data_IF_023202657812
#
_entry.id   IF_023202657812
#
_cell.length_a   1.000
_cell.length_b   1.000
_cell.length_c   1.000
_cell.angle_alpha   90.00
_cell.angle_beta   90.00
_cell.angle_gamma   90.00
#
_symmetry.space_group_name_H-M   'P 1'
#
loop_
_entity.id
_entity.type
_entity.pdbx_description
1 polymer ?
#
# COMPACT_ATOMS: atom_id res chain seq x y z
N UNK A 1 21.18 -4.27 7.96
CA UNK A 1 20.32 -5.01 7.32
C UNK A 1 18.95 -5.11 7.43
N UNK A 2 17.71 -4.70 7.00
CA UNK A 2 16.40 -5.02 7.49
C UNK A 2 16.13 -6.72 7.55
N UNK A 3 15.92 -7.12 8.48
CA UNK A 3 15.45 -8.43 8.30
C UNK A 3 13.91 -8.92 8.98
N UNK A 4 13.16 -9.33 8.23
CA UNK A 4 11.85 -9.38 8.12
C UNK A 4 11.39 -11.15 8.27
N UNK A 5 11.01 -10.92 9.26
CA UNK A 5 10.36 -12.63 9.98
C UNK A 5 9.27 -12.85 9.68
N UNK A 6 8.48 -14.18 9.09
CA UNK A 6 7.43 -14.37 8.45
C UNK A 6 7.02 -15.38 9.39
N UNK A 7 6.13 -15.41 9.75
CA UNK A 7 5.09 -16.51 11.26
C UNK A 7 4.66 -17.49 10.63
N UNK A 8 4.58 -18.36 10.98
CA UNK A 8 4.31 -20.02 11.18
C UNK A 8 3.43 -20.19 10.04
N UNK A 9 3.33 -20.71 8.93
CA UNK A 9 2.50 -21.12 8.17
C UNK A 9 0.86 -20.98 8.62
N UNK A 10 0.59 -22.01 9.35
CA UNK A 10 -0.56 -21.93 9.98
C UNK A 10 -1.24 -20.72 10.80
N UNK A 11 -0.46 -19.92 10.85
CA UNK A 11 -1.01 -18.21 11.19
C UNK A 11 -1.25 -17.77 10.08
N UNK A 12 0.02 -17.76 9.29
CA UNK A 12 -0.80 -17.15 7.64
C UNK A 12 -2.01 -17.57 7.18
N UNK A 13 -1.59 -18.39 7.31
CA UNK A 13 -2.90 -19.56 6.44
C UNK A 13 -4.73 -18.62 7.32
N UNK A 14 -4.55 -18.96 8.69
CA UNK A 14 -5.54 -18.44 9.58
C UNK A 14 -5.82 -16.70 9.29
N UNK A 15 -4.33 -15.94 8.77
CA UNK A 15 -5.03 -14.83 9.16
C UNK A 15 -5.36 -14.51 7.25
N UNK A 16 -4.97 -15.11 6.34
CA UNK A 16 -5.74 -14.87 5.23
C UNK A 16 -7.16 -15.17 5.56
N UNK A 17 -7.31 -16.47 5.70
CA UNK A 17 -8.99 -16.73 6.01
C UNK A 17 -10.10 -15.58 6.62
N UNK A 18 -9.62 -15.30 7.59
CA UNK A 18 -10.21 -14.34 8.61
C UNK A 18 -10.22 -13.06 8.06
N UNK A 19 -9.14 -12.13 7.10
CA UNK A 19 -9.49 -11.39 6.79
C UNK A 19 -10.87 -11.00 5.97
N UNK A 20 -11.45 -10.16 5.71
CA UNK A 20 -12.79 -9.68 5.53
C UNK A 20 -12.96 -9.80 3.56
N UNK A 21 -13.64 -11.02 3.24
CA UNK A 21 -13.54 -11.08 1.67
C UNK A 21 -13.91 -9.79 0.71
N UNK A 22 -14.87 -9.21 1.43
CA UNK A 22 -15.16 -7.76 0.61
C UNK A 22 -14.04 -6.74 0.49
N UNK A 23 -13.04 -6.54 0.86
CA UNK A 23 -11.98 -6.54 0.94
C UNK A 23 -11.37 -6.87 0.11
N UNK A 24 -11.05 -8.01 -0.62
CA UNK A 24 -10.46 -8.96 -1.54
C UNK A 24 -10.95 -8.55 -2.75
N UNK A 25 -12.22 -8.72 -2.98
CA UNK A 25 -13.42 -8.44 -3.98
C UNK A 25 -13.86 -7.06 -4.28
N UNK A 26 -13.46 -5.78 -3.52
CA UNK A 26 -13.12 -4.62 -4.22
C UNK A 26 -12.25 -4.45 -4.82
N UNK A 27 -10.94 -4.79 -4.08
CA UNK A 27 -9.53 -4.92 -4.54
C UNK A 27 -10.09 -5.42 -5.89
N UNK A 28 -10.23 -6.74 -6.27
CA UNK A 28 -9.85 -7.59 -7.60
C UNK A 28 -10.88 -6.37 -8.67
N UNK A 29 -11.84 -6.14 -8.46
CA UNK A 29 -12.56 -5.22 -8.96
C UNK A 29 -11.93 -4.45 -9.74
N UNK A 30 -11.31 -3.22 -8.86
CA UNK A 30 -10.72 -1.89 -9.29
C UNK A 30 -9.65 -2.28 -9.64
N UNK A 31 -8.88 -3.51 -9.09
CA UNK A 31 -7.47 -3.91 -10.14
C UNK A 31 -7.60 -4.68 -11.49
N UNK A 32 -8.88 -5.09 -11.86
CA UNK A 32 -9.37 -5.55 -13.26
C UNK A 32 -9.95 -4.38 -13.68
N UNK A 33 -10.53 -3.51 -13.58
CA UNK A 33 -10.75 -1.71 -14.20
C UNK A 33 -9.74 -1.52 -14.32
N UNK A 34 -8.64 -1.21 -13.54
CA UNK A 34 -7.31 -0.66 -14.05
C UNK A 34 -6.45 -1.38 -15.00
N UNK A 35 -6.51 -2.28 -15.42
CA UNK A 35 -5.78 -3.22 -15.79
C UNK A 35 -6.83 -3.07 -17.70
N UNK A 36 -8.15 -3.38 -17.40
CA UNK A 36 -8.60 -2.35 -18.72
C UNK A 36 -8.58 -1.04 -19.24
N UNK A 37 -8.57 -0.11 -17.95
CA UNK A 37 -8.07 1.55 -17.95
C UNK A 37 -6.70 1.27 -18.81
N UNK A 38 -5.63 1.05 -18.46
CA UNK A 38 -4.18 0.91 -18.75
C UNK A 38 -3.79 0.32 -20.18
N UNK A 39 -4.55 -0.75 -20.51
CA UNK A 39 -4.66 -1.61 -21.81
C UNK A 39 -5.58 -1.25 -22.71
N UNK A 40 -6.59 -0.23 -22.34
CA UNK A 40 -7.41 0.51 -23.30
C UNK A 40 -7.31 1.55 -23.58
N UNK A 41 -8.25 2.20 -24.34
CA UNK A 41 -8.64 3.92 -24.58
C UNK A 41 -9.31 4.15 -23.39
N UNK A 42 -8.20 4.96 -22.15
CA UNK A 42 -8.21 5.56 -20.80
C UNK A 42 -9.37 6.41 -20.97
N UNK A 43 -10.01 6.86 -22.28
CA UNK A 43 -11.13 7.98 -22.32
C UNK A 43 -12.55 7.07 -22.05
N UNK A 44 -12.19 5.99 -22.56
CA UNK A 44 -13.38 4.96 -22.61
C UNK A 44 -13.32 4.22 -21.30
N UNK A 45 -12.73 3.80 -20.48
CA UNK A 45 -12.57 3.00 -19.49
C UNK A 45 -13.23 4.06 -17.97
N UNK A 46 -12.37 5.58 -17.87
CA UNK A 46 -12.25 6.07 -16.84
C UNK A 46 -13.40 6.21 -16.37
N UNK A 47 -14.62 6.80 -16.81
CA UNK A 47 -15.98 6.47 -16.45
C UNK A 47 -16.39 5.51 -15.14
N UNK A 48 -15.94 4.17 -15.91
CA UNK A 48 -16.42 2.86 -15.13
C UNK A 48 -15.03 2.84 -13.92
N UNK A 49 -13.95 3.15 -13.71
CA UNK A 49 -13.10 3.45 -13.17
C UNK A 49 -13.49 4.41 -11.91
N UNK A 50 -13.47 5.23 -11.99
CA UNK A 50 -14.25 6.53 -11.73
C UNK A 50 -15.49 5.88 -10.12
N UNK A 51 -16.52 5.61 -11.30
CA UNK A 51 -17.56 4.98 -10.47
C UNK A 51 -17.51 3.80 -9.43
N UNK A 52 -16.77 2.85 -9.73
CA UNK A 52 -16.30 1.78 -8.99
C UNK A 52 -15.63 2.19 -7.89
N UNK A 53 -14.39 2.86 -8.14
CA UNK A 53 -13.11 3.85 -7.71
C UNK A 53 -13.74 4.54 -6.24
N UNK A 54 -14.92 5.47 -6.60
CA UNK A 54 -15.53 5.97 -5.73
C UNK A 54 -16.49 4.92 -4.72
N UNK A 55 -16.93 4.53 -5.21
CA UNK A 55 -18.19 3.02 -4.95
C UNK A 55 -17.15 2.03 -3.08
N UNK A 56 -15.98 1.59 -3.97
CA UNK A 56 -14.57 1.01 -3.30
C UNK A 56 -14.43 2.28 -2.10
N UNK A 57 -13.76 2.98 -2.45
CA UNK A 57 -13.59 4.08 -1.18
C UNK A 57 -14.66 4.43 -0.06
N UNK A 58 -15.71 4.66 -0.81
CA UNK A 58 -16.63 4.47 0.11
C UNK A 58 -17.47 3.96 1.51
N UNK A 59 -17.09 2.14 0.71
CA UNK A 59 -17.04 1.15 1.33
C UNK A 59 -15.60 0.94 2.53
N UNK A 60 -14.61 1.22 1.88
CA UNK A 60 -13.48 0.98 2.49
C UNK A 60 -13.44 2.51 3.52
N UNK A 61 -14.31 3.32 3.78
CA UNK A 61 -14.44 4.30 4.59
C UNK A 61 -14.78 5.62 4.42
N UNK A 62 -14.29 6.20 3.40
CA UNK A 62 -14.41 7.20 2.95
C UNK A 62 -15.78 8.14 3.36
N UNK A 63 -15.86 9.37 3.24
CA UNK A 63 -17.03 10.03 3.91
C UNK A 63 -17.54 9.88 5.45
N UNK A 64 -16.67 8.98 6.09
CA UNK A 64 -16.99 8.79 7.39
C UNK A 64 -16.05 9.60 8.88
N UNK A 65 -16.67 10.02 9.16
CA UNK A 65 -15.91 10.67 10.72
C UNK A 65 -14.33 11.30 10.51
N UNK A 66 -13.75 12.59 9.99
CA UNK A 66 -12.71 13.07 9.39
C UNK A 66 -12.09 12.65 8.37
N UNK A 67 -12.69 11.55 7.48
CA UNK A 67 -12.31 11.26 6.20
C UNK A 67 -12.87 12.02 5.12
N UNK A 68 -11.54 12.62 3.78
CA UNK A 68 -12.29 13.36 3.13
C UNK A 68 -13.57 12.74 2.51
N UNK A 69 -14.66 13.49 1.62
CA UNK A 69 -14.99 12.86 0.46
C UNK A 69 -14.87 13.32 -0.47
N UNK A 70 -15.37 12.03 -1.38
CA UNK A 70 -14.75 11.86 -2.88
C UNK A 70 -15.27 12.53 -3.50
N UNK A 71 -14.52 13.53 -4.97
CA UNK A 71 -14.94 13.97 -6.05
C UNK A 71 -16.34 13.31 -6.52
N UNK A 72 -17.31 14.04 -7.07
CA UNK A 72 -18.15 13.96 -8.14
C UNK A 72 -17.05 12.54 -9.15
N UNK A 73 -17.90 12.24 -9.74
CA UNK A 73 -17.68 10.47 -10.88
C UNK A 73 -16.66 11.30 -11.99
N UNK A 74 -18.00 12.39 -12.67
CA UNK A 74 -16.98 12.98 -13.41
C UNK A 74 -15.66 14.08 -13.75
N UNK A 75 -15.99 14.52 -12.40
CA UNK A 75 -14.47 15.39 -12.06
C UNK A 75 -13.04 13.71 -12.05
N UNK A 76 -13.82 12.79 -11.09
CA UNK A 76 -12.55 11.51 -11.40
C UNK A 76 -12.13 11.26 -12.40
N UNK A 77 -13.33 11.18 -13.44
CA UNK A 77 -13.12 10.60 -15.01
C UNK A 77 -12.38 11.48 -15.83
N UNK A 78 -12.28 12.61 -15.36
CA UNK A 78 -11.47 14.20 -16.01
C UNK A 78 -10.12 14.36 -15.88
N UNK A 79 -9.88 13.69 -14.25
CA UNK A 79 -9.01 13.31 -13.63
C UNK A 79 -7.94 12.15 -14.29
N UNK A 80 -8.53 10.77 -14.35
CA UNK A 80 -8.07 9.85 -14.81
C UNK A 80 -7.78 9.93 -16.24
N UNK A 81 -8.30 10.89 -17.07
CA UNK A 81 -8.00 11.02 -18.19
C UNK A 81 -6.79 11.84 -18.48
N UNK A 82 -6.28 12.39 -17.73
CA UNK A 82 -5.04 13.03 -17.68
C UNK A 82 -3.83 12.29 -17.98
N UNK A 83 -3.08 12.97 -18.82
CA UNK A 83 -2.01 11.88 -19.25
C UNK A 83 -0.77 11.37 -18.12
N UNK A 84 -0.59 12.93 -17.59
CA UNK A 84 0.19 12.41 -16.51
C UNK A 84 0.15 11.46 -15.33
N UNK A 85 -1.40 11.53 -15.23
CA UNK A 85 -2.24 10.33 -14.05
C UNK A 85 -1.88 9.19 -14.69
N UNK A 86 -2.30 8.77 -15.83
CA UNK A 86 -2.21 7.18 -16.49
C UNK A 86 -0.89 7.14 -16.49
N UNK A 87 0.38 7.95 -16.42
CA UNK A 87 1.66 7.85 -16.78
C UNK A 87 1.80 7.08 -15.82
N UNK A 88 1.88 8.16 -14.65
CA UNK A 88 2.11 7.80 -13.13
C UNK A 88 1.45 6.42 -12.72
N UNK A 89 0.36 5.71 -13.14
CA UNK A 89 -0.61 4.29 -12.64
C UNK A 89 0.18 3.54 -13.36
N UNK A 90 0.78 3.87 -14.67
CA UNK A 90 0.90 2.79 -15.73
C UNK A 90 2.50 2.12 -15.05
N UNK A 91 3.58 3.62 -14.87
CA UNK A 91 4.39 3.35 -14.22
C UNK A 91 4.77 2.25 -12.57
N UNK A 92 3.88 2.90 -11.71
CA UNK A 92 4.16 2.25 -10.46
C UNK A 92 3.21 0.57 -10.47
N UNK A 93 2.18 0.55 -11.43
CA UNK A 93 1.72 -0.92 -11.91
C UNK A 93 2.39 -1.62 -12.45
N UNK A 94 3.42 -1.12 -13.01
CA UNK A 94 4.31 -1.94 -13.69
C UNK A 94 5.74 -2.61 -12.66
N UNK A 95 5.63 -2.40 -11.53
CA UNK A 95 6.56 -2.90 -10.44
C UNK A 95 5.72 -3.82 -9.54
N UNK A 96 4.38 -4.17 -9.93
CA UNK A 96 3.73 -4.78 -9.55
C UNK A 96 4.36 -6.79 -8.31
N UNK A 97 4.73 -6.54 -9.53
CA UNK A 97 5.32 -8.19 -9.81
C UNK A 97 6.54 -8.17 -9.17
N UNK A 98 7.23 -7.14 -9.55
CA UNK A 98 8.90 -7.14 -8.73
C UNK A 98 9.09 -5.83 -8.27
N UNK A 99 8.63 -6.01 -6.89
CA UNK A 99 8.88 -5.09 -5.99
C UNK A 99 10.09 -4.25 -5.66
N UNK A 100 10.00 -2.67 -5.65
CA UNK A 100 11.57 -3.10 -5.15
C UNK A 100 11.84 -3.18 -4.12
N UNK A 101 13.16 -3.29 -3.91
CA UNK A 101 13.69 -3.74 -2.65
C UNK A 101 15.35 -3.42 -2.55
N UNK A 102 15.48 -3.39 -1.39
CA UNK A 102 16.97 -2.71 -1.18
C UNK A 102 18.20 -3.73 -0.66
N UNK A 103 19.11 -3.39 -2.42
CA UNK A 103 20.08 -4.95 -2.69
C UNK A 103 21.13 -4.25 -2.19
N UNK A 104 21.61 -2.98 -1.54
CA UNK A 104 23.11 -2.59 -0.88
C UNK A 104 22.46 -2.36 0.78
N UNK A 105 23.57 -2.55 1.85
CA UNK A 105 22.88 -2.26 3.29
C UNK A 105 21.94 -0.99 3.64
N UNK A 106 22.42 0.06 3.24
CA UNK A 106 21.77 1.71 3.19
C UNK A 106 21.05 1.91 1.99
N UNK A 107 19.71 2.30 1.77
CA UNK A 107 19.37 3.27 1.36
C UNK A 107 19.74 4.50 1.63
N UNK A 108 20.66 5.46 0.92
CA UNK A 108 20.80 6.67 1.58
C UNK A 108 19.61 7.63 1.61
N UNK A 109 19.52 7.81 3.24
CA UNK A 109 18.41 8.58 3.33
C UNK A 109 18.09 10.10 2.95
N UNK A 110 19.36 10.76 2.70
CA UNK A 110 19.45 11.49 2.33
C UNK A 110 19.22 12.10 0.70
N UNK A 111 18.81 11.34 -0.45
CA UNK A 111 18.11 11.70 -1.39
C UNK A 111 16.80 10.53 -2.21
N UNK A 112 16.01 11.45 -1.92
CA UNK A 112 14.94 10.69 -2.60
C UNK A 112 15.27 10.02 -4.32
N UNK A 113 15.21 9.08 -4.73
CA UNK A 113 15.63 7.91 -5.80
C UNK A 113 13.90 8.77 -6.82
N UNK A 114 14.21 8.41 -8.35
CA UNK A 114 12.95 8.84 -8.75
C UNK A 114 11.84 8.56 -8.71
N UNK A 115 11.77 7.08 -8.10
CA UNK A 115 11.00 6.13 -8.06
C UNK A 115 10.17 7.00 -7.20
N UNK A 116 11.09 7.56 -5.53
CA UNK A 116 9.79 8.26 -4.92
C UNK A 116 9.35 8.92 -4.84
N UNK A 117 9.74 9.62 -6.08
CA UNK A 117 8.92 11.34 -6.44
C UNK A 117 8.08 10.93 -6.89
N UNK A 118 8.25 9.64 -8.10
CA UNK A 118 6.69 9.51 -8.90
C UNK A 118 5.89 8.83 -7.75
N UNK A 119 6.04 8.51 -6.34
CA UNK A 119 5.41 7.67 -5.46
C UNK A 119 4.54 8.70 -4.76
N UNK A 120 5.70 10.02 -4.38
CA UNK A 120 4.67 11.24 -3.58
C UNK A 120 4.34 12.13 -4.95
N UNK A 121 4.55 12.27 -5.90
CA UNK A 121 3.84 13.20 -7.07
C UNK A 121 2.44 12.36 -7.30
N UNK A 122 2.26 11.07 -7.20
CA UNK A 122 1.56 10.45 -7.50
C UNK A 122 0.37 10.58 -6.67
N UNK A 123 0.86 10.36 -5.22
CA UNK A 123 -0.28 10.58 -4.21
C UNK A 123 -0.81 12.06 -3.65
N UNK A 124 0.07 13.06 -4.07
CA UNK A 124 -0.26 14.25 -4.26
C UNK A 124 -1.41 14.40 -5.35
N UNK A 125 -1.20 13.96 -6.67
CA UNK A 125 -2.31 13.66 -7.85
C UNK A 125 -3.50 12.93 -7.15
N UNK A 126 -3.52 12.01 -6.51
CA UNK A 126 -4.48 11.18 -5.82
C UNK A 126 -5.79 12.03 -4.90
N UNK A 127 -4.62 12.66 -4.02
CA UNK A 127 -5.08 13.40 -3.06
C UNK A 127 -5.90 14.60 -3.72
N UNK A 128 -5.85 15.56 -4.92
CA UNK A 128 -6.35 16.75 -5.09
C UNK A 128 -7.40 15.98 -6.52
N UNK A 129 -7.25 15.29 -7.15
CA UNK A 129 -7.99 14.78 -7.76
C UNK A 129 -8.95 13.49 -7.18
N UNK A 130 -8.78 12.84 -6.34
CA UNK A 130 -9.90 11.99 -6.11
C UNK A 130 -10.76 12.46 -4.66
N UNK A 131 -10.28 13.68 -3.81
CA UNK A 131 -10.49 13.54 -3.06
C UNK A 131 -11.16 15.59 -2.43
N UNK A 132 -11.56 16.04 -1.78
CA UNK A 132 -11.67 17.18 -1.43
C UNK A 132 -11.77 17.48 -0.35
N UNK A 133 -10.53 18.61 -0.02
CA UNK A 133 -9.75 19.25 0.67
C UNK A 133 -8.94 17.97 1.67
N UNK A 134 -8.68 16.87 1.04
CA UNK A 134 -8.06 15.42 1.27
C UNK A 134 -6.90 16.06 2.52
N UNK A 135 -6.51 15.83 3.50
CA UNK A 135 -5.32 16.78 4.29
C UNK A 135 -4.84 15.48 4.95
N UNK A 136 -4.81 14.29 4.91
CA UNK A 136 -4.41 12.95 5.06
C UNK A 136 -4.19 12.11 4.10
N UNK A 137 -2.78 11.40 4.25
CA UNK A 137 -2.74 10.44 2.94
C UNK A 137 -3.21 9.51 3.04
N UNK A 138 -3.83 9.13 4.53
CA UNK A 138 -4.60 7.33 4.41
C UNK A 138 -5.50 7.10 2.98
N UNK A 139 -6.19 7.97 3.01
CA UNK A 139 -7.40 7.94 1.58
C UNK A 139 -6.34 7.51 0.33
N UNK A 140 -5.62 8.90 0.14
CA UNK A 140 -5.04 8.68 -1.01
C UNK A 140 -3.57 7.43 -1.18
N UNK A 141 -3.50 7.15 -0.28
CA UNK A 141 -2.72 5.85 0.25
C UNK A 141 -3.51 4.59 -0.36
N UNK A 142 -4.88 4.03 -0.20
CA UNK A 142 -5.33 3.79 -0.45
C UNK A 142 -6.31 3.25 -1.85
N UNK A 143 -6.01 4.63 -2.69
CA UNK A 143 -6.71 4.95 -4.01
C UNK A 143 -4.92 4.33 -4.56
N UNK A 144 -4.30 4.30 -4.06
CA UNK A 144 -2.89 3.94 -4.71
C UNK A 144 -2.34 2.56 -4.36
N UNK A 145 -3.07 2.08 -3.58
CA UNK A 145 -2.75 0.23 -3.09
C UNK A 145 -3.60 -0.30 -4.36
N UNK A 146 -5.09 0.34 -4.57
CA UNK A 146 -6.14 -0.39 -5.32
C UNK A 146 -5.80 0.05 -6.67
N UNK A 147 -5.27 0.89 -7.16
CA UNK A 147 -5.07 1.42 -8.40
C UNK A 147 -3.62 0.50 -9.34
N UNK A 148 -2.56 0.71 -8.03
CA UNK A 148 -1.22 0.36 -8.95
C UNK A 148 -0.98 -1.32 -8.17
N UNK A 149 -1.24 -1.17 -6.78
CA UNK A 149 -0.83 -2.82 -6.43
C UNK A 149 0.94 -2.45 -5.78
N UNK A 150 1.43 -0.96 -5.90
CA UNK A 150 2.85 -0.73 -5.29
C UNK A 150 2.81 -0.53 -4.00
N UNK A 151 2.27 -0.42 -3.20
CA UNK A 151 2.61 -0.31 -1.47
C UNK A 151 1.06 -0.24 -1.04
N UNK A 152 1.21 -0.63 0.43
CA UNK A 152 0.11 -0.86 1.07
C UNK A 152 -1.01 0.16 1.41
N UNK A 153 -1.93 -0.10 2.06
CA UNK A 153 -3.08 1.39 1.78
C UNK A 153 -2.68 2.54 3.21
N UNK A 154 -1.44 1.99 3.92
CA UNK A 154 -0.90 2.86 5.09
C UNK A 154 -2.29 3.20 6.80
N UNK A 155 -3.40 2.92 5.91
CA UNK A 155 -4.38 3.16 7.23
C UNK A 155 -4.27 2.63 8.70
N UNK A 156 -5.75 2.68 9.70
CA UNK A 156 -5.51 2.60 11.05
C UNK A 156 -4.59 0.96 11.09
N UNK A 157 -5.77 0.30 10.89
CA UNK A 157 -5.16 -1.04 10.85
C UNK A 157 -3.52 -1.69 10.51
N UNK A 158 -3.09 -1.05 9.43
CA UNK A 158 -2.15 -1.58 8.48
C UNK A 158 -0.71 -0.59 9.53
N UNK A 159 -0.94 0.50 9.72
CA UNK A 159 -0.36 1.33 10.46
C UNK A 159 0.29 0.87 11.92
N UNK A 160 -0.88 0.31 12.97
CA UNK A 160 -0.66 -0.20 13.99
C UNK A 160 -0.07 -1.81 13.91
N UNK A 161 -0.98 -2.28 12.48
CA UNK A 161 -0.33 -3.67 12.83
C UNK A 161 1.50 -3.36 12.24
N UNK A 162 1.95 -3.08 11.47
CA UNK A 162 3.51 -2.42 11.09
C UNK A 162 4.25 -2.20 12.68
N UNK A 163 3.40 -1.18 13.40
CA UNK A 163 4.12 -1.12 14.74
C UNK A 163 3.92 -2.14 15.73
N UNK A 164 3.04 -3.05 15.49
CA UNK A 164 3.17 -4.58 16.13
C UNK A 164 4.36 -5.44 15.78
N UNK A 165 4.87 -5.14 14.56
CA UNK A 165 5.86 -5.77 13.55
C UNK A 165 6.87 -4.95 14.09
N UNK A 166 7.48 -3.76 14.88
CA UNK A 166 8.49 -3.54 14.98
C UNK A 166 8.73 -2.33 13.92
N UNK A 167 7.98 -1.95 13.18
CA UNK A 167 8.09 -0.50 12.61
C UNK A 167 7.97 0.65 13.29
N UNK A 168 8.72 1.40 13.99
CA UNK A 168 8.37 2.52 14.75
C UNK A 168 8.37 3.40 14.71
N UNK A 169 7.40 4.21 14.97
CA UNK A 169 6.94 5.95 15.11
C UNK A 169 5.49 5.80 14.32
N UNK A 170 4.75 4.74 13.48
CA UNK A 170 3.25 4.52 12.90
C UNK A 170 2.30 4.94 13.70
N UNK A 171 2.36 5.23 15.05
CA UNK A 171 1.37 5.18 15.87
C UNK A 171 1.62 6.73 15.98
N UNK A 172 -0.16 7.55 15.89
CA UNK A 172 -0.03 8.45 16.14
C UNK A 172 -0.17 9.68 14.93
N UNK A 173 0.83 8.91 14.41
CA UNK A 173 1.17 9.72 13.24
C UNK A 173 0.09 10.26 12.25
N UNK A 174 -0.23 11.37 11.98
CA UNK A 174 -0.91 11.61 10.85
C UNK A 174 0.02 11.83 9.93
N UNK A 175 -0.15 11.27 8.75
CA UNK A 175 0.51 11.35 7.17
C UNK A 175 -0.38 12.64 6.63
N UNK A 176 0.05 13.51 7.36
CA UNK A 176 -0.38 14.89 6.26
C UNK A 176 0.30 14.84 5.27
N UNK A 177 -1.02 15.58 4.39
CA UNK A 177 -0.45 16.12 2.74
C UNK A 177 0.73 17.19 2.74
N UNK A 178 0.63 17.89 3.79
CA UNK A 178 1.17 19.40 3.81
C UNK A 178 3.17 18.76 4.27
N UNK A 179 3.17 17.13 4.92
CA UNK A 179 4.66 16.85 4.86
C UNK A 179 4.59 16.83 3.93
N UNK A 180 4.39 16.10 2.71
CA UNK A 180 4.93 15.29 1.71
C UNK A 180 5.87 16.24 0.43
N UNK A 181 5.42 17.57 1.01
CA UNK A 181 6.27 19.07 0.31
C UNK A 181 7.46 18.86 1.40
N UNK A 182 7.67 18.41 2.44
CA UNK A 182 9.18 18.71 2.66
C UNK A 182 9.61 16.86 3.06
N UNK A 183 10.44 16.30 2.06
CA UNK A 183 10.95 15.03 1.69
C UNK A 183 11.72 14.59 3.07
N UNK A 184 12.64 14.93 3.13
CA UNK A 184 13.16 15.16 4.95
C UNK A 184 12.37 14.67 6.06
N UNK A 185 10.97 14.62 5.93
CA UNK A 185 9.77 14.36 7.03
C UNK A 185 10.23 13.04 7.39
N UNK A 186 9.69 12.45 8.77
CA UNK A 186 9.62 11.38 8.98
C UNK A 186 8.36 10.31 8.35
N UNK A 187 7.40 10.81 8.20
CA UNK A 187 6.07 10.68 7.43
C UNK A 187 6.94 10.61 5.89
N UNK A 188 7.26 11.17 5.16
CA UNK A 188 7.16 10.90 3.83
C UNK A 188 8.26 9.58 4.25
N UNK A 189 9.74 9.74 4.47
CA UNK A 189 10.34 8.55 4.66
C UNK A 189 9.64 7.50 4.77
N UNK A 190 8.58 7.49 5.84
CA UNK A 190 7.93 5.87 6.07
C UNK A 190 7.13 5.73 5.12
N UNK A 191 6.50 6.50 4.41
CA UNK A 191 5.66 6.01 3.31
C UNK A 191 6.57 5.48 1.95
N UNK A 192 7.97 6.22 1.45
CA UNK A 192 9.02 5.94 0.62
C UNK A 192 9.66 4.90 1.07
N UNK A 193 9.86 4.21 2.05
CA UNK A 193 10.35 2.96 2.34
C UNK A 193 9.61 1.98 2.38
N UNK A 194 8.71 1.89 2.91
CA UNK A 194 7.90 0.46 3.11
C UNK A 194 7.82 -0.39 1.44
N UNK A 195 7.51 0.53 0.29
CA UNK A 195 7.63 -0.62 -0.92
C UNK A 195 8.75 -1.25 -0.65
N UNK A 196 10.15 -0.97 -0.07
CA UNK A 196 11.61 -1.68 -0.44
C UNK A 196 11.49 -2.64 0.62
N UNK A 197 11.23 -1.90 1.95
CA UNK A 197 10.65 -3.09 3.20
C UNK A 197 10.16 -4.54 3.28
N UNK A 198 8.83 -4.41 1.89
CA UNK A 198 8.25 -5.59 1.94
C UNK A 198 8.68 -5.93 0.43
N UNK A 199 9.55 -5.47 -0.36
CA UNK A 199 9.95 -5.88 -1.63
C UNK A 199 11.17 -6.96 -1.14
N UNK A 200 11.84 -6.60 0.30
CA UNK A 200 12.69 -7.38 0.77
C UNK A 200 12.15 -8.64 1.41
N UNK A 201 11.00 -8.24 2.43
CA UNK A 201 10.13 -9.69 2.70
C UNK A 201 9.49 -10.42 1.55
N UNK A 202 9.28 -10.14 0.85
CA UNK A 202 8.48 -10.82 -0.46
C UNK A 202 9.64 -11.56 -0.91
N UNK A 203 10.81 -10.61 -1.20
CA UNK A 203 11.87 -11.71 -1.62
C UNK A 203 12.80 -13.06 -0.82
N UNK A 204 12.57 -12.44 0.23
CA UNK A 204 13.05 -13.56 1.27
C UNK A 204 12.28 -14.35 1.21
N UNK A 205 10.84 -14.47 1.51
CA UNK A 205 10.10 -15.42 2.09
C UNK A 205 8.74 -15.66 1.21
N UNK A 206 8.93 -15.18 -0.31
CA UNK A 206 7.48 -15.63 -1.43
C UNK A 206 7.30 -17.10 -1.26
N UNK A 207 8.35 -17.88 -1.03
CA UNK A 207 7.57 -19.14 -1.11
C UNK A 207 6.70 -19.51 0.13
N UNK A 208 7.28 -19.65 1.08
CA UNK A 208 6.55 -19.72 2.36
C UNK A 208 4.92 -18.71 2.20
N UNK A 209 5.14 -17.62 1.62
CA UNK A 209 3.55 -16.46 1.65
C UNK A 209 2.88 -17.64 0.71
N UNK A 210 3.30 -18.25 -0.49
CA UNK A 210 2.94 -18.40 -1.88
C UNK A 210 2.08 -19.97 -1.16
N UNK A 211 3.11 -20.63 -0.18
CA UNK A 211 2.49 -22.16 0.02
C UNK A 211 1.31 -21.99 0.91
N UNK A 212 0.81 -20.76 1.90
CA UNK A 212 0.42 -20.63 2.85
C UNK A 212 -0.78 -19.93 1.89
N UNK A 213 -0.98 -18.92 0.88
CA UNK A 213 -1.60 -18.67 0.39
C UNK A 213 -2.34 -19.70 -0.28
N UNK A 214 -1.75 -21.08 -1.07
CA UNK A 214 -2.10 -22.14 -1.80
C UNK A 214 -3.26 -22.84 -0.23
N UNK A 215 -2.40 -23.17 0.52
CA UNK A 215 -3.19 -23.55 1.58
C UNK A 215 -4.91 -23.19 2.15
N UNK A 216 -5.03 -21.94 1.80
CA UNK A 216 -6.34 -21.57 1.68
C UNK A 216 -7.37 -22.25 1.37
N UNK A 217 -7.02 -23.29 0.02
CA UNK A 217 -7.99 -23.52 -0.90
C UNK A 217 -8.95 -22.75 -1.23
N UNK A 218 -9.11 -21.35 -1.22
CA UNK A 218 -9.40 -20.15 -1.96
C UNK A 218 -9.33 -19.58 -3.07
N UNK A 219 -9.69 -19.70 -4.28
CA UNK A 219 -8.59 -18.99 -5.65
C UNK A 219 -8.75 -17.29 -5.27
N UNK A 220 -9.47 -16.72 -5.08
CA UNK A 220 -9.41 -15.57 -5.02
C UNK A 220 -8.27 -14.75 -4.37
N UNK A 221 -7.73 -15.55 -2.83
CA UNK A 221 -7.01 -15.23 -2.13
C UNK A 221 -5.47 -15.82 -2.79
N UNK A 222 -5.65 -17.27 -3.48
CA UNK A 222 -4.33 -17.66 -4.13
C UNK A 222 -3.50 -16.90 -5.46
N UNK A 223 -4.69 -16.22 -6.40
CA UNK A 223 -4.06 -15.24 -6.67
C UNK A 223 -3.52 -13.92 -6.24
N UNK A 224 -3.78 -13.55 -5.06
CA UNK A 224 -2.49 -12.80 -4.38
C UNK A 224 -1.10 -12.75 -4.76
N UNK A 225 -0.82 -13.94 -4.86
CA UNK A 225 0.96 -14.24 -4.95
C UNK A 225 1.28 -13.84 -6.14
N UNK A 226 0.57 -12.80 -6.98
CA UNK A 226 1.18 -11.73 -8.26
C UNK A 226 1.25 -10.36 -7.26
N UNK A 227 0.55 -10.25 -6.40
CA UNK A 227 0.24 -9.03 -5.39
C UNK A 227 0.47 -8.56 -4.26
N UNK A 228 2.22 -8.85 -3.93
CA UNK A 228 2.89 -8.79 -3.03
C UNK A 228 2.02 -7.49 -1.91
N UNK A 229 2.32 -6.33 -2.39
CA UNK A 229 1.70 -5.12 -1.51
C UNK A 229 0.55 -5.60 -1.22
N UNK A 230 -0.77 -6.35 -1.74
CA UNK A 230 -1.58 -6.45 -1.45
C UNK A 230 -2.32 -7.73 -0.06
N UNK A 231 -0.53 -8.97 -0.49
CA UNK A 231 -0.39 -10.20 0.68
C UNK A 231 -0.13 -9.01 1.93
N UNK A 232 0.92 -7.83 2.01
CA UNK A 232 1.54 -7.72 2.93
C UNK A 232 0.39 -6.11 3.87
N UNK A 233 -0.54 -5.79 2.72
CA UNK A 233 -1.25 -4.93 3.37
C UNK A 233 -2.29 -5.84 4.49
N UNK A 234 -2.74 -6.96 3.69
CA UNK A 234 -3.74 -7.96 4.56
C UNK A 234 -3.15 -8.48 5.97
N UNK A 235 -1.73 -9.15 5.42
CA UNK A 235 -0.93 -9.52 6.82
C UNK A 235 -0.67 -8.74 8.12
N UNK A 236 -0.44 -7.17 7.42
CA UNK A 236 -0.07 -6.05 8.39
C UNK A 236 -2.31 -5.76 9.10
N UNK A 237 -2.80 -5.68 8.16
CA UNK A 237 -4.04 -5.58 8.42
C UNK A 237 -4.54 -6.27 10.11
N UNK A 238 -4.21 -7.70 9.43
CA UNK A 238 -4.99 -8.83 10.50
C UNK A 238 -3.76 -8.77 11.65
N UNK A 239 -2.56 -8.17 11.30
CA UNK A 239 -1.27 -8.22 12.76
C UNK A 239 -1.80 -7.30 13.77
N UNK A 240 -2.36 -6.07 13.44
CA UNK A 240 -3.21 -5.62 14.88
C UNK A 240 -4.87 -5.85 15.03
N UNK A 241 -5.62 -6.89 14.24
CA UNK A 241 -6.20 -7.38 14.43
C UNK A 241 -6.47 -8.49 15.90
N UNK A 242 -7.57 -8.19 16.47
CA UNK A 242 -7.18 -9.29 18.01
C UNK A 242 -6.69 -10.99 17.63
N UNK A 243 -7.17 -11.81 16.41
CA UNK A 243 -6.72 -12.98 15.81
C UNK A 243 -5.60 -12.88 16.06
N UNK A 244 -4.63 -12.47 16.00
CA UNK A 244 -3.25 -12.13 16.12
C UNK A 244 -2.24 -12.57 17.37
N UNK A 245 -3.08 -12.20 18.78
CA UNK A 245 -2.42 -11.85 19.90
C UNK A 245 -2.39 -13.28 20.54
N UNK A 246 -3.31 -14.14 19.54
CA UNK A 246 -3.07 -15.68 20.57
C UNK A 246 -1.98 -16.64 19.12
N UNK A 247 -1.75 -15.79 18.25
CA UNK A 247 -1.40 -16.54 16.86
C UNK A 247 0.21 -16.29 16.80
N UNK A 248 0.90 -15.94 17.25
CA UNK A 248 2.53 -15.11 17.29
C UNK A 248 2.12 -13.63 16.24
N UNK A 249 3.17 -13.48 16.19
CA UNK A 249 3.34 -11.92 15.13
C UNK A 249 3.36 -12.54 13.17
N UNK A 250 2.68 -12.31 12.91
CA UNK A 250 2.17 -12.61 11.54
C UNK A 250 3.60 -12.14 10.35
N UNK A 251 4.33 -10.87 10.96
CA UNK A 251 5.72 -10.20 9.87
C UNK A 251 6.11 -9.30 11.49
N UNK A 252 7.59 -9.27 11.83
CA UNK A 252 8.58 -8.52 12.34
C UNK A 252 9.13 -7.93 11.13
N UNK A 253 9.13 -6.44 11.09
CA UNK A 253 9.92 -5.83 10.63
C UNK A 253 11.08 -5.24 11.15
N UNK A 254 11.96 -5.93 11.47
CA UNK A 254 12.61 -6.10 12.62
C UNK A 254 14.01 -4.61 12.06
N UNK A 255 14.14 -3.43 13.13
CA UNK A 255 15.07 -2.90 12.24
C UNK A 255 16.62 -2.65 13.98
N UNK A 256 16.94 -2.82 13.28
CA UNK A 256 18.65 -2.19 14.27
C UNK A 256 18.69 -1.45 15.18
N UNK A 257 17.58 -0.12 14.82
CA UNK A 257 17.63 1.44 15.54
C UNK A 257 16.64 1.98 15.45
N UNK A 258 16.15 2.30 16.45
CA UNK A 258 15.06 3.36 16.78
C UNK A 258 15.23 4.81 15.16
N UNK A 259 16.24 4.87 14.95
CA UNK A 259 16.75 5.95 13.89
C UNK A 259 16.66 5.19 12.68
N UNK A 260 16.48 4.32 12.17
CA UNK A 260 16.74 3.71 11.11
C UNK A 260 16.62 5.02 9.76
N UNK A 261 15.79 5.72 9.62
CA UNK A 261 15.46 7.05 8.42
C UNK A 261 16.50 8.18 8.96
N UNK A 262 17.27 8.00 10.04
CA UNK A 262 18.76 8.53 10.50
C UNK A 262 19.91 8.10 10.44
N UNK A 263 20.01 6.37 10.22
CA UNK A 263 21.55 6.01 10.26
C UNK A 263 21.84 6.38 8.90
N UNK A 264 22.16 7.59 8.06
CA UNK A 264 23.38 8.12 7.07
C UNK A 264 23.87 9.31 7.51
N UNK A 265 24.68 9.42 8.36
CA UNK A 265 25.28 10.30 8.85
C UNK A 265 26.62 9.93 9.86
N UNK A 266 27.53 9.10 9.65
CA UNK A 266 28.28 9.22 10.18
C UNK A 266 29.48 8.22 9.10
N UNK A 267 30.31 9.18 8.11
CA UNK A 267 31.45 8.92 8.05
C UNK A 267 32.12 9.43 6.89
#
# INVERSE_FOLDING_TARGET
>A
MIQTVIGEPSALVSAFKAFNPDYVDDYWLIHGLTADYLEGDASVHADRLAQELIRVMINWGATLRRAPAPRPVGEISDFLQRKEVFQAIATLSALRLTPPRIESKLRAADRLTELDRRVLELLTMLSDGLFINCTNATYPMKAMLLLTCYTCAFDGQVRDGAQNGGFSGMRGSRFLMADLSNEHTVTVQKIIHMPYILGCAWNDHQDKIVAALTATGQPRLMQLATHPARVFDILLFMQNSRTSAKNGALLRLAQPDRNWYRLVLQT
#
